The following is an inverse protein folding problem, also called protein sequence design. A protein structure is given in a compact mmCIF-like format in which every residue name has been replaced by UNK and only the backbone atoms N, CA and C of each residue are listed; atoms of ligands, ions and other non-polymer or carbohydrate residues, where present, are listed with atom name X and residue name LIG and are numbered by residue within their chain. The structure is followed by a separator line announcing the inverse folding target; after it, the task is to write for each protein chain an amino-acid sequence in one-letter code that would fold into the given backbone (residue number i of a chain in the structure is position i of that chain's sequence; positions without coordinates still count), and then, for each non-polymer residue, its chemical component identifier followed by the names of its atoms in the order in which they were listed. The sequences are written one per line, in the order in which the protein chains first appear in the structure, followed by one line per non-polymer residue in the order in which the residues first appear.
data_IF_984228135792
#
_entry.id   IF_984228135792
#
_cell.length_a   1.000
_cell.length_b   1.000
_cell.length_c   1.000
_cell.angle_alpha   90.00
_cell.angle_beta   90.00
_cell.angle_gamma   90.00
#
_symmetry.space_group_name_H-M   'P 1'
#
loop_
_entity.id
_entity.type
_entity.pdbx_description
1 polymer ?
#
# COMPACT_ATOMS: atom_id res chain seq x y z
N UNK A 1 -3.67 23.24 8.59
CA UNK A 1 -3.22 21.90 8.42
C UNK A 1 -5.04 21.97 7.65
N UNK A 2 -5.03 20.88 6.44
CA UNK A 2 -5.87 21.40 5.32
C UNK A 2 -7.06 19.99 5.97
N UNK A 3 -8.62 20.64 6.26
CA UNK A 3 -9.81 20.08 6.68
C UNK A 3 -10.59 18.53 5.22
N UNK A 4 -10.18 18.08 5.37
CA UNK A 4 -10.58 16.92 4.59
C UNK A 4 -12.09 16.34 4.61
N UNK A 5 -12.58 16.49 3.44
CA UNK A 5 -14.41 16.39 3.22
C UNK A 5 -14.78 15.78 1.79
N UNK A 6 -15.50 15.14 2.02
CA UNK A 6 -16.03 14.24 0.46
C UNK A 6 -15.58 14.90 -0.87
N UNK A 7 -15.57 15.95 -1.34
CA UNK A 7 -15.14 16.68 -2.61
C UNK A 7 -13.63 15.95 -2.61
N UNK A 8 -12.81 15.71 -1.57
CA UNK A 8 -11.45 14.92 -1.61
C UNK A 8 -11.63 13.70 -1.50
N UNK A 9 -12.25 13.14 -1.83
CA UNK A 9 -12.71 11.54 -2.26
C UNK A 9 -12.85 11.56 -4.11
N UNK A 10 -12.00 10.38 -4.37
CA UNK A 10 -12.18 10.09 -5.72
C UNK A 10 -13.74 8.76 -6.11
N UNK A 11 -14.06 8.42 -5.08
CA UNK A 11 -15.48 7.74 -4.48
C UNK A 11 -15.74 8.05 -3.19
N UNK A 12 -17.37 8.17 -3.62
CA UNK A 12 -18.20 8.05 -2.06
C UNK A 12 -19.09 6.85 -2.49
N UNK A 13 -19.91 6.47 -1.01
CA UNK A 13 -20.64 5.63 -1.65
C UNK A 13 -20.49 4.09 -1.23
N UNK A 14 -20.76 3.03 -2.10
CA UNK A 14 -20.92 1.30 -1.45
C UNK A 14 -20.58 0.89 -2.61
N UNK A 15 -20.70 0.95 -3.85
CA UNK A 15 -20.69 0.18 -5.02
C UNK A 15 -19.18 -0.05 -5.40
N UNK A 16 -17.93 0.23 -4.41
CA UNK A 16 -16.79 -0.35 -4.60
C UNK A 16 -15.81 -0.78 -3.49
N UNK A 17 -14.47 -1.40 -3.74
CA UNK A 17 -14.35 -2.05 -2.35
C UNK A 17 -12.79 -0.56 -2.05
N UNK A 18 -12.79 -0.21 -1.05
CA UNK A 18 -12.04 0.27 0.00
C UNK A 18 -10.82 -0.32 0.41
N UNK A 19 -10.68 -1.94 0.16
CA UNK A 19 -9.54 -2.54 0.48
C UNK A 19 -8.02 -1.56 -0.14
N UNK A 20 -7.25 -1.45 0.67
CA UNK A 20 -6.06 -1.70 0.18
C UNK A 20 -5.60 0.09 -0.32
N UNK A 21 -6.57 0.75 -0.22
CA UNK A 21 -7.01 2.22 -0.03
C UNK A 21 -6.69 3.29 1.16
N UNK A 22 -6.27 4.53 0.71
CA UNK A 22 -6.52 5.91 2.17
C UNK A 22 -8.35 6.09 1.91
N UNK A 23 -8.60 5.85 2.98
CA UNK A 23 -10.28 6.56 3.08
C UNK A 23 -9.72 7.59 3.96
N UNK A 24 -11.39 8.44 4.41
CA UNK A 24 -11.84 8.77 4.71
C UNK A 24 -12.76 8.74 6.10
N UNK A 25 -12.93 8.92 6.60
CA UNK A 25 -13.39 8.73 7.94
C UNK A 25 -14.50 9.82 8.09
N UNK A 26 -15.79 9.79 9.00
CA UNK A 26 -17.00 10.52 8.93
C UNK A 26 -16.53 11.30 10.46
N UNK A 27 -16.81 12.61 10.89
CA UNK A 27 -16.38 13.64 11.88
C UNK A 27 -17.08 13.01 13.34
N UNK A 28 -18.00 11.87 12.40
CA UNK A 28 -18.98 11.08 13.67
C UNK A 28 -17.48 10.15 13.98
N UNK A 29 -17.27 9.78 13.48
CA UNK A 29 -16.35 8.26 13.70
C UNK A 29 -15.92 8.56 14.95
N UNK A 30 -15.67 7.36 16.33
CA UNK A 30 -14.97 7.70 17.50
C UNK A 30 -13.17 7.65 17.20
N UNK A 31 -13.04 7.09 15.65
CA UNK A 31 -11.16 6.56 15.21
C UNK A 31 -11.09 7.68 14.91
N UNK A 32 -12.03 8.87 14.00
CA UNK A 32 -11.25 9.99 13.57
C UNK A 32 -11.17 10.89 14.61
N UNK A 33 -12.24 11.29 16.15
CA UNK A 33 -11.96 12.63 16.79
C UNK A 33 -10.53 12.01 17.66
N UNK A 34 -10.19 10.55 17.44
CA UNK A 34 -9.15 10.42 18.29
C UNK A 34 -7.42 10.75 17.86
N UNK A 35 -7.65 9.86 16.49
CA UNK A 35 -6.45 9.64 15.68
C UNK A 35 -6.55 10.74 13.76
N UNK A 36 -7.32 11.66 13.95
CA UNK A 36 -7.61 12.59 12.67
C UNK A 36 -8.39 11.58 11.47
N UNK A 37 -8.83 11.71 10.27
CA UNK A 37 -9.46 11.65 9.56
C UNK A 37 -9.39 10.58 8.63
N UNK A 38 -7.73 10.59 8.34
CA UNK A 38 -7.04 9.96 7.00
C UNK A 38 -6.83 8.74 7.37
N UNK A 39 -7.05 7.44 7.05
CA UNK A 39 -6.71 6.33 7.36
C UNK A 39 -6.11 5.07 6.19
N UNK A 40 -5.48 4.08 6.48
CA UNK A 40 -5.61 3.49 4.86
C UNK A 40 -6.44 2.00 5.37
N UNK A 41 -7.14 1.51 4.47
CA UNK A 41 -7.64 0.37 4.91
C UNK A 41 -6.99 -1.11 4.59
N UNK A 42 -7.17 -1.94 5.72
CA UNK A 42 -6.69 -3.03 5.31
C UNK A 42 -7.47 -4.38 4.98
N UNK A 43 -8.45 -4.18 5.23
CA UNK A 43 -9.71 -4.93 4.80
C UNK A 43 -10.89 -5.24 5.39
N UNK A 44 -11.43 -6.15 5.73
CA UNK A 44 -12.64 -6.63 6.50
C UNK A 44 -13.60 -6.86 6.08
N UNK A 45 -14.56 -7.61 6.40
CA UNK A 45 -15.80 -8.22 5.98
C UNK A 45 -16.50 -6.56 5.31
N UNK A 46 -16.58 -5.35 6.08
CA UNK A 46 -17.00 -4.60 5.45
C UNK A 46 -16.09 -3.72 4.22
N UNK A 47 -15.35 -4.02 4.05
CA UNK A 47 -14.22 -3.52 2.69
C UNK A 47 -14.42 -3.85 1.24
N UNK A 48 -15.54 -4.59 1.24
CA UNK A 48 -15.97 -5.53 -0.43
C UNK A 48 -16.48 -4.44 -0.45
N UNK A 49 -16.78 -4.36 -2.42
CA UNK A 49 -18.24 -4.16 -2.99
C UNK A 49 -19.33 -4.06 -2.73
N UNK A 50 -20.08 -3.18 -2.60
CA UNK A 50 -21.52 -3.49 -2.00
C UNK A 50 -21.91 -3.80 -1.07
N UNK A 51 -21.05 -3.77 -0.25
CA UNK A 51 -21.31 -4.11 1.28
C UNK A 51 -22.02 -2.47 2.26
N UNK A 52 -22.51 -2.77 2.54
CA UNK A 52 -23.57 -1.21 3.81
C UNK A 52 -23.02 -1.77 4.96
N UNK A 53 -22.80 -2.61 5.16
CA UNK A 53 -22.31 -3.69 6.62
C UNK A 53 -21.22 -3.65 7.18
N UNK A 54 -20.45 -4.22 8.04
CA UNK A 54 -19.70 -4.78 8.28
C UNK A 54 -18.46 -4.21 8.47
N UNK A 55 -17.19 -4.77 9.31
CA UNK A 55 -16.67 -4.26 9.84
C UNK A 55 -15.48 -3.82 9.07
N UNK A 56 -14.44 -2.87 9.28
CA UNK A 56 -13.31 -2.45 8.10
C UNK A 56 -12.34 -2.24 9.57
N UNK A 57 -10.95 -2.95 8.86
CA UNK A 57 -9.62 -3.07 9.56
C UNK A 57 -9.16 -1.93 8.95
N UNK A 58 -8.45 -0.94 9.97
CA UNK A 58 -7.66 0.28 9.05
C UNK A 58 -6.81 0.75 10.20
N UNK A 59 -5.41 1.53 9.63
CA UNK A 59 -4.39 2.27 10.08
C UNK A 59 -4.60 3.49 10.11
N UNK A 60 -4.48 4.10 11.40
CA UNK A 60 -4.12 5.78 11.45
C UNK A 60 -2.71 6.13 10.15
N UNK A 61 -3.54 7.38 9.60
CA UNK A 61 -2.30 8.09 8.98
C UNK A 61 -1.42 9.08 9.08
N UNK A 62 -1.87 9.42 10.99
CA UNK A 62 -1.34 11.09 11.74
C UNK A 62 -0.48 9.52 12.45
N UNK A 63 -0.94 8.42 12.95
CA UNK A 63 0.54 7.94 13.94
C UNK A 63 0.66 6.75 13.84
N UNK A 64 0.11 6.02 13.23
CA UNK A 64 0.43 4.53 12.41
C UNK A 64 -0.76 3.55 13.25
N UNK A 65 -1.73 3.94 14.43
CA UNK A 65 -2.65 3.19 15.21
C UNK A 65 -3.33 2.01 14.39
N UNK A 66 -3.31 1.13 14.83
CA UNK A 66 -4.71 0.32 14.34
C UNK A 66 -5.96 0.36 14.63
N UNK A 67 -7.11 0.55 14.29
CA UNK A 67 -8.03 0.57 14.72
C UNK A 67 -9.40 -0.05 13.60
N UNK A 68 -10.36 -0.03 14.02
CA UNK A 68 -11.39 -0.42 13.44
C UNK A 68 -12.79 0.29 13.62
N UNK A 69 -13.74 0.20 12.44
CA UNK A 69 -15.02 0.87 11.90
C UNK A 69 -16.08 0.04 11.19
N UNK A 70 -17.39 0.73 11.52
CA UNK A 70 -18.23 0.17 10.51
C UNK A 70 -18.13 0.75 9.09
N UNK A 71 -18.14 0.05 8.46
CA UNK A 71 -18.62 0.45 7.08
C UNK A 71 -19.33 1.93 6.66
N UNK A 72 -20.19 2.03 7.24
CA UNK A 72 -20.99 3.17 7.62
C UNK A 72 -19.99 4.40 7.78
N UNK A 73 -19.05 4.35 8.62
CA UNK A 73 -18.69 5.90 8.99
C UNK A 73 -17.41 5.81 8.03
N UNK A 74 -16.97 5.44 6.72
CA UNK A 74 -16.30 5.62 5.72
C UNK A 74 -16.72 6.37 4.70
N UNK A 75 -16.34 7.69 4.36
CA UNK A 75 -17.08 8.26 3.91
C UNK A 75 -16.39 8.21 2.08
N UNK A 76 -15.76 7.84 2.00
CA UNK A 76 -14.87 7.04 0.72
C UNK A 76 -13.35 7.21 0.54
N UNK A 77 -12.72 7.38 -0.87
CA UNK A 77 -11.31 6.64 -1.23
C UNK A 77 -11.06 8.26 -1.79
N UNK A 78 -9.99 8.57 -0.81
CA UNK A 78 -8.98 9.68 -0.82
C UNK A 78 -8.37 9.97 -2.19
N UNK A 79 -8.19 11.03 -3.06
CA UNK A 79 -7.65 11.43 -4.26
C UNK A 79 -6.32 11.08 -3.82
N UNK A 80 -4.94 10.28 -3.98
CA UNK A 80 -3.81 9.94 -3.89
C UNK A 80 -2.88 11.30 -3.38
N UNK A 81 -3.06 12.27 -4.50
CA UNK A 81 -2.65 13.46 -5.02
C UNK A 81 -3.15 14.55 -4.01
N UNK A 82 -3.94 14.64 -2.82
CA UNK A 82 -4.32 15.09 -1.76
C UNK A 82 -4.12 14.78 -0.96
N UNK A 83 -3.22 13.44 -0.47
CA UNK A 83 -2.32 12.94 0.52
C UNK A 83 -1.79 13.28 1.26
N UNK A 84 -1.54 14.04 2.47
CA UNK A 84 0.15 15.16 2.61
C UNK A 84 1.17 14.24 3.12
N UNK A 85 2.04 14.79 2.72
CA UNK A 85 3.42 14.07 3.13
C UNK A 85 3.99 13.09 4.28
N UNK A 86 2.88 13.54 5.81
CA UNK A 86 3.37 13.17 6.72
C UNK A 86 2.33 11.17 6.58
N UNK A 87 1.34 11.86 6.24
CA UNK A 87 -0.01 11.12 5.49
C UNK A 87 1.07 9.59 4.71
N UNK A 88 1.62 10.35 3.99
CA UNK A 88 2.40 9.05 3.21
C UNK A 88 3.46 8.68 3.54
N UNK A 89 4.18 9.26 4.64
CA UNK A 89 5.39 8.53 4.95
C UNK A 89 4.77 7.31 6.31
N UNK A 90 3.92 7.71 7.11
CA UNK A 90 2.44 7.03 7.69
C UNK A 90 2.26 5.43 6.45
N UNK A 91 1.82 5.61 5.98
CA UNK A 91 1.43 4.92 4.69
C UNK A 91 2.74 4.14 4.37
N UNK A 92 4.09 4.60 4.41
CA UNK A 92 5.04 3.86 3.69
C UNK A 92 5.51 2.68 4.79
N UNK A 93 5.26 2.54 5.75
CA UNK A 93 5.61 1.84 7.26
C UNK A 93 4.32 0.85 7.42
N UNK A 94 3.73 0.56 6.66
CA UNK A 94 2.35 -0.15 6.74
C UNK A 94 2.19 -1.62 5.66
N UNK A 95 2.93 -3.24 6.58
CA UNK A 95 2.87 -4.01 5.83
C UNK A 95 1.41 -4.77 5.54
N UNK A 96 1.88 -5.23 3.98
CA UNK A 96 0.60 -5.64 3.18
C UNK A 96 -0.39 -6.60 4.41
N UNK A 97 -1.98 -6.33 3.96
CA UNK A 97 -2.65 -7.39 4.40
C UNK A 97 -2.50 -8.76 4.87
N UNK A 98 -2.33 -9.77 5.45
CA UNK A 98 -1.78 -11.12 5.94
C UNK A 98 0.17 -11.15 5.29
N UNK A 99 0.47 -10.65 5.67
CA UNK A 99 1.86 -10.25 6.57
C UNK A 99 2.27 -10.80 7.25
N UNK A 100 3.60 -11.86 6.64
CA UNK A 100 4.19 -13.18 8.01
C UNK A 100 4.46 -12.33 9.13
N UNK A 101 4.26 -13.01 10.45
CA UNK A 101 5.03 -12.85 11.62
C UNK A 101 6.67 -12.57 11.50
N UNK A 102 6.91 -11.80 11.81
CA UNK A 102 8.61 -11.53 11.39
C UNK A 102 9.48 -12.42 12.40
N UNK A 103 8.39 -12.51 13.45
CA UNK A 103 8.98 -13.70 14.64
C UNK A 103 9.17 -14.99 14.27
N UNK A 104 8.26 -15.41 13.13
CA UNK A 104 8.84 -16.63 12.80
C UNK A 104 8.91 -17.02 10.96
N UNK A 105 9.55 -15.93 10.53
CA UNK A 105 10.14 -15.67 9.38
C UNK A 105 11.27 -14.74 9.30
N UNK A 106 12.48 -15.17 8.46
CA UNK A 106 13.45 -14.06 8.13
C UNK A 106 12.80 -13.07 6.76
N UNK A 107 13.01 -12.22 6.67
CA UNK A 107 12.30 -11.08 5.88
C UNK A 107 13.87 -10.86 4.76
N UNK A 108 13.01 -11.05 3.20
CA UNK A 108 14.40 -11.60 2.01
C UNK A 108 14.32 -10.23 1.48
N UNK A 109 13.16 -9.13 1.87
CA UNK A 109 13.29 -8.31 1.23
C UNK A 109 12.86 -7.15 1.90
N UNK A 110 13.64 -5.73 1.54
CA UNK A 110 13.27 -4.73 2.04
C UNK A 110 12.72 -3.12 1.57
N UNK A 111 11.43 -3.03 1.68
CA UNK A 111 10.33 -1.83 0.99
C UNK A 111 10.55 -0.30 1.35
N UNK A 112 11.17 0.32 0.57
CA UNK A 112 11.21 1.87 0.81
C UNK A 112 10.22 2.55 0.06
N UNK A 113 9.83 3.79 0.18
CA UNK A 113 8.90 4.43 -0.39
C UNK A 113 9.39 6.00 0.31
N UNK A 114 9.77 6.87 -1.19
CA UNK A 114 10.02 8.09 -1.34
C UNK A 114 8.89 9.31 -1.67
N UNK A 115 8.86 10.31 -0.91
CA UNK A 115 8.60 11.39 -1.52
C UNK A 115 9.42 12.63 -2.45
N UNK A 116 8.79 13.31 -3.31
CA UNK A 116 9.60 13.99 -4.44
C UNK A 116 10.64 14.70 -3.87
N UNK A 117 10.40 15.04 -2.43
CA UNK A 117 12.26 15.94 -2.03
C UNK A 117 13.27 14.60 -1.67
N UNK A 118 12.91 13.61 -1.66
CA UNK A 118 13.99 12.70 -1.49
C UNK A 118 13.22 12.05 0.10
N UNK A 119 12.76 12.20 0.90
CA UNK A 119 12.30 12.12 2.43
C UNK A 119 11.72 10.94 2.48
N UNK A 120 12.44 9.43 2.99
CA UNK A 120 11.33 8.62 2.98
C UNK A 120 11.07 8.26 4.74
N UNK A 121 10.37 7.16 5.47
CA UNK A 121 10.91 6.63 6.21
C UNK A 121 11.70 5.25 6.93
N UNK A 122 11.55 5.10 8.09
CA UNK A 122 12.56 3.54 7.86
C UNK A 122 11.43 2.72 7.22
N UNK A 123 12.52 1.56 6.46
CA UNK A 123 11.99 0.65 5.93
C UNK A 123 11.64 -0.33 5.99
N UNK A 124 10.91 -1.04 4.98
CA UNK A 124 9.54 -2.24 5.80
C UNK A 124 9.78 -3.30 5.31
N UNK A 125 10.15 -4.60 6.38
CA UNK A 125 10.45 -5.70 5.89
C UNK A 125 9.48 -7.19 5.37
N UNK A 126 10.06 -7.29 4.04
CA UNK A 126 9.04 -7.85 3.59
C UNK A 126 9.14 -9.87 3.68
N UNK A 127 8.22 -10.53 4.10
CA UNK A 127 9.13 -11.72 3.71
C UNK A 127 9.08 -12.72 2.67
N UNK A 128 8.83 -11.77 1.53
CA UNK A 128 8.75 -13.07 0.26
C UNK A 128 8.34 -11.85 -0.69
N UNK A 129 8.12 -12.47 -2.07
CA UNK A 129 7.64 -11.84 -3.29
C UNK A 129 6.39 -11.46 -3.04
N UNK A 130 5.64 -12.24 -2.63
CA UNK A 130 3.68 -12.22 -2.19
C UNK A 130 3.55 -10.64 -1.31
N UNK A 131 4.30 -10.49 -0.10
CA UNK A 131 4.36 -9.23 0.50
C UNK A 131 5.34 -8.11 -0.48
N UNK A 132 5.92 -8.26 -1.63
CA UNK A 132 6.76 -7.08 -2.21
C UNK A 132 5.53 -6.78 -3.03
N UNK A 133 4.68 -7.75 -3.77
CA UNK A 133 4.05 -7.16 -4.54
C UNK A 133 2.16 -6.77 -4.00
N UNK A 134 2.18 -6.93 -2.78
CA UNK A 134 1.13 -6.67 -1.62
C UNK A 134 1.73 -5.34 -1.51
N UNK A 135 2.97 -4.49 -1.00
CA UNK A 135 3.73 -3.78 -0.20
C UNK A 135 3.42 -2.40 -1.62
N UNK A 136 4.15 -3.20 -2.81
CA UNK A 136 3.64 -2.08 -4.20
C UNK A 136 2.79 -1.62 -5.00
N UNK A 137 1.50 -2.97 -4.46
CA UNK A 137 0.23 -2.14 -5.06
C UNK A 137 -0.19 -1.32 -4.25
N UNK A 138 0.09 -1.30 -2.62
CA UNK A 138 -0.09 -0.31 -1.43
C UNK A 138 -0.30 1.06 -2.18
N UNK A 139 1.45 0.83 -2.43
CA UNK A 139 2.35 2.20 -2.29
C UNK A 139 2.49 2.76 -3.48
N UNK A 140 2.32 2.47 -4.74
CA UNK A 140 2.66 2.79 -5.59
C UNK A 140 1.72 3.76 -6.02
N UNK A 141 0.39 4.39 -6.00
CA UNK A 141 -0.41 5.51 -6.07
C UNK A 141 -0.33 6.61 -5.23
N UNK A 142 0.32 6.28 -4.61
CA UNK A 142 0.39 7.49 -3.15
C UNK A 142 1.84 7.67 -2.80
N UNK A 143 2.86 7.31 -3.72
CA UNK A 143 4.51 7.37 -3.45
C UNK A 143 5.24 8.07 -4.56
N UNK A 144 5.81 8.70 -4.23
CA UNK A 144 6.71 9.42 -5.84
C UNK A 144 7.60 7.99 -5.98
N UNK A 145 8.09 7.75 -5.47
CA UNK A 145 8.83 6.10 -5.52
C UNK A 145 9.13 5.11 -4.31
N UNK A 146 8.75 4.12 -4.97
CA UNK A 146 8.74 2.48 -4.38
C UNK A 146 10.25 1.93 -5.12
N UNK A 147 11.30 1.75 -3.73
CA UNK A 147 12.13 0.62 -3.89
C UNK A 147 11.82 -0.07 -2.96
N UNK A 148 12.02 -1.38 -3.70
CA UNK A 148 12.52 -2.88 -3.12
C UNK A 148 14.03 -3.70 -3.19
N UNK A 149 14.47 -3.68 -1.98
CA UNK A 149 15.91 -4.03 -1.88
C UNK A 149 15.52 -5.65 -1.68
N UNK A 150 16.85 -7.24 -2.24
CA UNK A 150 17.05 -7.95 -1.28
C UNK A 150 18.05 -8.09 0.41
N UNK A 151 18.26 -8.64 0.41
CA UNK A 151 19.00 -8.99 1.74
C UNK A 151 20.53 -8.31 2.04
N UNK A 152 20.63 -8.47 0.39
CA UNK A 152 22.30 -7.91 0.52
C UNK A 152 22.11 -6.33 0.16
N UNK A 153 20.99 -5.78 0.08
CA UNK A 153 20.90 -4.54 -0.16
C UNK A 153 20.96 -3.61 -1.11
N UNK A 154 20.91 -5.09 -2.68
CA UNK A 154 20.73 -4.92 -3.91
C UNK A 154 18.98 -4.27 -4.46
N UNK A 155 19.16 -3.53 -5.33
CA UNK A 155 17.96 -2.85 -5.72
C UNK A 155 17.25 -4.46 -6.39
N UNK A 156 16.14 -4.40 -6.55
CA UNK A 156 15.55 -5.56 -7.40
C UNK A 156 13.91 -5.36 -7.74
N UNK A 157 13.53 -4.05 -7.12
CA UNK A 157 12.43 -3.58 -8.20
C UNK A 157 12.52 -1.94 -7.42
N UNK A 158 12.11 -1.08 -8.78
CA UNK A 158 11.98 0.72 -8.62
C UNK A 158 10.83 0.60 -9.36
N UNK A 159 10.08 1.24 -8.80
CA UNK A 159 8.86 2.31 -9.01
C UNK A 159 8.60 3.91 -8.71
N UNK A 160 8.72 4.55 -10.31
CA UNK A 160 8.53 5.89 -9.80
C UNK A 160 7.28 6.12 -10.60
N UNK A 161 6.73 7.14 -9.84
CA UNK A 161 5.57 7.70 -10.54
C UNK A 161 4.83 6.73 -10.79
N UNK A 162 4.39 6.10 -9.86
CA UNK A 162 3.42 4.37 -10.75
C UNK A 162 4.23 4.04 -11.77
N UNK A 163 5.27 4.08 -12.50
CA UNK A 163 5.61 3.38 -13.07
C UNK A 163 6.87 2.22 -13.29
N UNK A 164 7.20 1.16 -13.51
CA UNK A 164 8.02 0.58 -13.49
C UNK A 164 9.27 0.85 -14.11
N UNK A 165 10.69 0.91 -13.02
CA UNK A 165 11.71 1.50 -13.73
C UNK A 165 12.87 0.61 -13.58
N UNK A 166 12.93 -0.31 -12.57
CA UNK A 166 13.60 -1.24 -12.33
C UNK A 166 12.84 -2.98 -12.00
N UNK A 167 13.56 -4.36 -13.03
CA UNK A 167 14.35 -3.98 -13.67
C UNK A 167 13.91 -3.31 -15.17
N UNK A 168 14.80 -2.93 -15.82
CA UNK A 168 14.07 -2.40 -17.51
C UNK A 168 14.22 -3.53 -17.93
N UNK A 169 13.48 -3.04 -19.10
CA UNK A 169 13.30 -3.77 -20.45
C UNK A 169 14.48 -4.43 -20.69
N UNK A 170 15.76 -4.19 -21.11
CA UNK A 170 16.83 -5.00 -21.20
C UNK A 170 17.24 -5.96 -19.83
N UNK A 171 17.35 -5.62 -18.93
CA UNK A 171 17.52 -6.96 -18.07
C UNK A 171 16.40 -7.57 -17.76
N UNK A 172 14.85 -7.58 -18.25
CA UNK A 172 13.81 -8.53 -18.57
C UNK A 172 14.14 -9.43 -19.46
N UNK A 173 14.51 -8.85 -20.78
CA UNK A 173 14.83 -9.33 -21.67
C UNK A 173 16.14 -10.31 -21.73
N UNK A 174 17.06 -10.17 -20.99
CA UNK A 174 18.41 -10.78 -20.77
C UNK A 174 18.03 -11.80 -19.95
N UNK A 175 17.23 -11.92 -18.72
CA UNK A 175 16.58 -12.87 -17.77
C UNK A 175 15.54 -13.71 -18.10
N UNK A 176 15.02 -13.05 -19.41
CA UNK A 176 14.00 -14.19 -20.08
C UNK A 176 14.68 -14.81 -20.89
N UNK A 177 16.10 -14.46 -21.33
CA UNK A 177 16.84 -15.25 -22.64
C UNK A 177 17.65 -16.33 -21.76
N UNK A 178 18.21 -16.43 -20.93
CA UNK A 178 19.04 -17.00 -19.74
C UNK A 178 18.25 -17.92 -19.52
N UNK A 179 16.96 -17.80 -19.10
CA UNK A 179 16.17 -18.74 -18.19
C UNK A 179 15.25 -19.47 -19.41
N UNK A 180 15.10 -18.72 -21.08
CA UNK A 180 14.22 -20.10 -21.76
C UNK A 180 15.50 -21.04 -22.22
N UNK A 181 16.46 -20.68 -21.72
CA UNK A 181 17.64 -22.08 -22.80
C UNK A 181 18.00 -23.10 -21.22
N UNK A 182 16.55 -23.22 -20.11
CA UNK A 182 16.84 -24.15 -19.47
C UNK A 182 15.25 -25.04 -20.00
N UNK A 183 14.36 -25.00 -21.07
CA UNK A 183 13.09 -25.52 -20.52
C UNK A 183 12.48 -25.97 -21.74
N UNK A 184 13.55 -26.48 -22.70
CA UNK A 184 13.02 -27.66 -23.46
C UNK A 184 11.92 -28.39 -23.61
N UNK A 185 10.68 -28.04 -23.32
CA UNK A 185 9.72 -28.74 -23.20
C UNK A 185 9.03 -28.57 -25.07
N UNK A 186 9.93 -30.61 -25.38
CA UNK A 186 8.95 -31.14 -26.41
C UNK A 186 7.81 -31.26 -26.22
N UNK A 187 6.95 -30.50 -27.00
CA UNK A 187 5.08 -31.12 -27.08
C UNK A 187 5.25 -32.53 -28.53
N UNK A 188 4.87 -33.57 -27.13
CA UNK A 188 4.41 -34.57 -27.57
C UNK A 188 3.05 -35.11 -27.42
#
# INVERSE_FOLDING_TARGET
MKRFRFEDCSKTGYGFSIEKKAVLLSDHAPAAEKHGKLFFCMGGDGAGAALRQGEVFLVSLSDGERCRCSRGEVIGIVKPELLPDEAKLHLSQIRPPGAKDLNLCVPEYSGYSFLPDGRYASGVWLAGPEEVKGYVEMQKDYQHRVLICDRDDFAVLEIVEGKLVFPDEQALQEFYKEHQSDGGMTMV
#
